data_IF_142572645946
#
_entry.id   IF_142572645946
#
_cell.length_a   1.000
_cell.length_b   1.000
_cell.length_c   1.000
_cell.angle_alpha   90.00
_cell.angle_beta   90.00
_cell.angle_gamma   90.00
#
_symmetry.space_group_name_H-M   'P 1'
#
loop_
_entity.id
_entity.type
_entity.pdbx_description
1 polymer ?
#
# COMPACT_ATOMS: atom_id res chain seq x y z
N UNK A 1 2.72 -11.19 -6.96
CA UNK A 1 3.66 -11.32 -5.21
C UNK A 1 3.21 -10.99 -4.20
N UNK A 2 2.58 -11.42 -3.21
CA UNK A 2 2.16 -10.85 -2.07
C UNK A 2 3.59 -10.47 -0.89
N UNK A 3 3.34 -9.42 -0.48
CA UNK A 3 4.20 -9.62 1.23
C UNK A 3 3.76 -9.44 2.16
N UNK A 4 3.69 -10.26 3.20
CA UNK A 4 2.97 -9.97 4.41
C UNK A 4 4.32 -9.77 5.79
N UNK A 5 3.69 -8.24 6.04
CA UNK A 5 4.79 -8.13 7.21
C UNK A 5 4.01 -7.89 8.11
N UNK A 6 4.73 -7.59 9.59
CA UNK A 6 4.09 -6.52 10.68
C UNK A 6 4.72 -5.83 10.87
N UNK A 7 3.94 -4.75 11.71
CA UNK A 7 4.65 -3.86 12.75
C UNK A 7 5.41 -4.46 14.17
N UNK A 8 6.13 -3.66 13.76
CA UNK A 8 7.62 -3.75 15.23
C UNK A 8 7.85 -3.00 15.74
N UNK A 9 8.00 -3.16 16.95
CA UNK A 9 8.33 -1.87 17.93
C UNK A 9 9.37 -1.24 17.85
N UNK A 10 9.74 0.26 17.74
CA UNK A 10 10.66 0.87 17.50
C UNK A 10 12.11 0.84 18.66
N UNK A 11 12.06 0.45 19.68
CA UNK A 11 12.47 0.31 20.96
C UNK A 11 13.43 -1.13 20.60
N UNK A 12 13.01 -2.49 20.60
CA UNK A 12 13.50 -3.65 20.33
C UNK A 12 12.80 -4.40 19.18
N UNK A 13 12.85 -3.84 18.31
CA UNK A 13 12.11 -4.26 16.74
C UNK A 13 11.04 -5.53 17.11
N UNK A 14 11.17 -5.61 18.10
CA UNK A 14 9.90 -6.69 18.82
C UNK A 14 8.66 -6.70 18.05
N UNK A 15 8.01 -8.04 17.01
CA UNK A 15 6.72 -8.45 17.05
C UNK A 15 5.34 -7.73 17.90
N UNK A 16 5.83 -6.78 18.82
CA UNK A 16 4.45 -6.35 20.06
C UNK A 16 3.45 -6.00 19.35
N UNK A 17 3.40 -5.37 18.07
CA UNK A 17 2.13 -4.94 17.61
C UNK A 17 1.36 -5.99 16.70
N UNK A 18 -0.08 -5.86 17.37
CA UNK A 18 -0.89 -6.73 16.34
C UNK A 18 -1.24 -6.07 15.32
N UNK A 19 -0.50 -5.24 14.79
CA UNK A 19 -0.55 -4.82 13.18
C UNK A 19 0.15 -5.90 12.03
N UNK A 20 -0.92 -6.13 11.46
CA UNK A 20 -0.48 -6.60 9.88
C UNK A 20 -0.73 -6.40 8.85
N UNK A 21 0.19 -6.15 8.18
CA UNK A 21 0.18 -5.50 6.91
C UNK A 21 0.41 -6.56 5.05
N UNK A 22 -0.73 -6.64 4.86
CA UNK A 22 -0.64 -7.51 3.57
C UNK A 22 -0.48 -6.85 2.23
N UNK A 23 0.03 -6.60 1.65
CA UNK A 23 0.59 -5.82 0.24
C UNK A 23 0.44 -7.12 -0.92
N UNK A 24 -1.05 -6.89 -1.50
CA UNK A 24 -0.73 -7.44 -2.59
C UNK A 24 -0.44 -6.33 -3.85
N UNK A 25 -0.59 -6.87 -5.40
CA UNK A 25 -0.76 -6.40 -6.64
C UNK A 25 -1.59 -5.55 -6.67
N UNK A 26 -2.80 -6.21 -6.35
CA UNK A 26 -4.41 -5.17 -6.72
C UNK A 26 -4.44 -4.76 -5.27
N UNK A 27 -4.45 -4.68 -3.90
CA UNK A 27 -4.91 -4.03 -2.95
C UNK A 27 -3.84 -3.98 -1.83
N UNK A 28 -3.92 -3.23 -0.94
CA UNK A 28 -3.10 -2.91 0.03
C UNK A 28 -3.99 -3.33 1.38
N UNK A 29 -4.08 -4.10 2.50
CA UNK A 29 -4.58 -4.08 3.80
C UNK A 29 -4.18 -3.81 4.89
N UNK A 30 -4.60 -3.36 5.68
CA UNK A 30 -3.64 -2.90 7.68
C UNK A 30 -4.91 -3.46 7.93
N UNK A 31 -4.49 -4.62 8.80
CA UNK A 31 -5.30 -5.48 10.16
C UNK A 31 -4.56 -4.95 11.49
N UNK A 32 -5.42 -4.08 11.86
CA UNK A 32 -4.71 -3.48 13.09
C UNK A 32 -5.93 -3.57 14.21
N UNK A 33 -5.39 -4.31 15.83
CA UNK A 33 -6.31 -4.46 16.90
C UNK A 33 -5.67 -5.70 17.66
N UNK A 34 -6.31 -5.13 19.12
CA UNK A 34 -5.78 -5.85 20.07
C UNK A 34 -7.44 -6.76 20.90
N UNK A 35 -8.19 -5.90 21.19
CA UNK A 35 -9.67 -5.94 21.56
C UNK A 35 -10.28 -5.90 20.42
N UNK A 36 -10.65 -5.01 19.96
CA UNK A 36 -11.18 -4.35 18.73
C UNK A 36 -10.17 -4.85 17.61
N UNK A 37 -10.68 -5.39 16.42
CA UNK A 37 -9.75 -5.59 15.19
C UNK A 37 -10.29 -4.54 13.89
N UNK A 38 -9.50 -3.49 13.70
CA UNK A 38 -10.07 -2.74 12.99
C UNK A 38 -9.54 -3.06 10.93
N UNK A 39 -9.59 -3.08 10.07
CA UNK A 39 -9.30 -3.88 9.04
C UNK A 39 -9.97 -2.72 7.74
N UNK A 40 -8.14 -1.71 7.02
CA UNK A 40 -8.40 -1.01 6.28
C UNK A 40 -8.00 -1.40 4.68
N UNK A 41 -8.66 -1.35 3.97
CA UNK A 41 -8.31 -2.05 2.54
C UNK A 41 -8.22 -0.33 1.78
N UNK A 42 -7.03 -0.53 0.88
CA UNK A 42 -7.81 -0.15 0.25
C UNK A 42 -6.76 -0.33 -1.33
N UNK A 43 -7.33 -0.03 -2.22
CA UNK A 43 -6.81 -0.81 -4.08
C UNK A 43 -5.62 0.22 -4.35
N UNK A 44 -4.49 -0.68 -5.10
CA UNK A 44 -3.62 0.09 -5.75
C UNK A 44 -4.00 1.04 -6.77
N UNK A 45 -4.67 1.05 -7.67
CA UNK A 45 -5.20 1.89 -8.06
C UNK A 45 -5.11 3.28 -7.74
N UNK A 46 -5.41 3.30 -6.61
CA UNK A 46 -6.39 4.22 -5.82
C UNK A 46 -5.17 5.28 -5.10
N UNK A 47 -3.69 4.52 -4.79
CA UNK A 47 -2.66 5.01 -4.38
C UNK A 47 -2.23 5.88 -5.42
N UNK A 48 -1.70 7.56 -4.97
CA UNK A 48 -1.09 8.27 -5.50
C UNK A 48 0.04 8.80 -5.67
N UNK A 49 0.61 8.44 -4.30
CA UNK A 49 1.43 8.78 -3.66
C UNK A 49 1.99 7.52 -2.88
N UNK A 50 3.50 7.31 -2.57
CA UNK A 50 4.30 6.78 -1.19
C UNK A 50 5.71 7.51 -1.30
N UNK A 51 5.43 7.91 0.26
CA UNK A 51 6.72 8.34 0.54
C UNK A 51 7.06 7.26 1.72
N UNK A 52 8.84 7.46 2.02
CA UNK A 52 9.17 6.35 2.61
C UNK A 52 10.20 7.49 3.95
N UNK A 53 9.77 7.32 4.69
CA UNK A 53 10.20 8.03 6.10
C UNK A 53 11.31 6.69 6.80
N UNK A 54 12.35 7.51 7.42
CA UNK A 54 13.46 6.72 8.48
C UNK A 54 13.68 7.26 9.33
N UNK A 55 13.47 7.64 11.21
CA UNK A 55 14.16 8.14 11.86
C UNK A 55 15.52 6.98 11.81
N UNK A 56 16.50 7.93 12.72
CA UNK A 56 17.59 7.49 13.12
C UNK A 56 17.84 5.95 13.66
N UNK A 57 17.01 5.94 14.36
CA UNK A 57 16.71 5.00 15.61
C UNK A 57 16.68 3.59 14.06
N UNK A 58 14.86 4.02 13.33
CA UNK A 58 14.87 2.97 12.62
C UNK A 58 15.82 3.29 11.33
N UNK A 59 16.62 3.81 11.01
CA UNK A 59 18.03 3.18 9.92
C UNK A 59 18.95 2.42 10.82
N UNK A 60 18.95 2.71 12.29
CA UNK A 60 20.37 1.93 12.97
C UNK A 60 19.50 -0.09 12.80
N UNK A 61 18.43 -0.03 12.77
CA UNK A 61 17.49 -1.62 13.03
C UNK A 61 16.80 -1.45 11.56
N UNK A 62 17.30 -1.16 10.91
CA UNK A 62 16.62 -1.43 8.94
C UNK A 62 15.62 -1.34 9.19
N UNK A 63 14.92 -0.04 9.89
CA UNK A 63 13.32 -0.48 9.74
C UNK A 63 13.02 0.74 9.17
N UNK A 64 11.76 0.97 8.54
CA UNK A 64 11.48 2.62 7.80
C UNK A 64 9.65 2.62 8.08
N UNK A 65 8.81 3.39 7.68
CA UNK A 65 7.73 3.40 7.75
C UNK A 65 7.34 4.13 6.10
N UNK A 66 5.98 3.84 5.86
CA UNK A 66 6.04 4.08 4.27
C UNK A 66 4.45 4.04 4.59
N UNK A 67 4.63 5.90 4.28
CA UNK A 67 3.16 6.57 3.87
C UNK A 67 2.40 6.43 2.94
N UNK A 68 1.39 5.72 2.28
CA UNK A 68 0.56 5.63 0.61
C UNK A 68 0.00 6.93 1.01
N UNK A 69 -0.68 7.90 0.40
CA UNK A 69 -1.31 8.73 0.09
C UNK A 69 -2.77 8.15 -1.13
N UNK A 70 -3.77 8.32 -0.86
CA UNK A 70 -4.84 8.09 -1.33
C UNK A 70 -5.72 8.99 -1.65
N UNK A 71 -6.07 8.95 -3.21
CA UNK A 71 -7.21 9.73 -3.42
C UNK A 71 -8.71 9.21 -3.14
N UNK A 72 -8.81 8.20 -2.04
CA UNK A 72 -10.33 8.32 -1.14
C UNK A 72 -10.85 9.35 -0.06
N UNK A 73 -11.87 9.49 -0.05
CA UNK A 73 -12.21 10.64 1.03
C UNK A 73 -12.30 10.21 2.31
N UNK A 74 -12.69 9.11 2.49
CA UNK A 74 -12.41 8.20 3.92
C UNK A 74 -10.93 7.88 4.22
N UNK A 75 -10.43 7.64 3.96
CA UNK A 75 -8.62 6.93 4.04
C UNK A 75 -8.08 7.59 3.74
N UNK A 76 -7.64 8.99 3.34
CA UNK A 76 -6.71 9.91 2.46
C UNK A 76 -5.35 9.64 2.80
N UNK A 77 -4.61 8.71 3.78
CA UNK A 77 -3.43 8.08 4.52
C UNK A 77 -3.46 6.76 5.10
N UNK A 78 -2.27 5.61 4.38
CA UNK A 78 -2.38 4.62 4.79
C UNK A 78 -1.07 4.72 5.10
N UNK A 79 -0.42 4.21 6.55
CA UNK A 79 0.74 4.81 7.00
C UNK A 79 1.43 2.82 7.59
N UNK A 80 2.32 2.63 6.75
CA UNK A 80 2.73 1.25 7.25
C UNK A 80 4.00 1.34 8.26
N UNK A 81 3.74 1.47 9.58
CA UNK A 81 4.89 1.52 10.33
C UNK A 81 5.96 0.87 10.71
N UNK A 82 7.48 0.83 10.86
CA UNK A 82 8.34 -0.04 11.59
C UNK A 82 8.42 -1.35 10.28
N UNK A 83 8.58 -1.15 9.37
CA UNK A 83 8.46 -1.90 8.49
C UNK A 83 9.86 -2.84 8.10
N UNK A 84 10.61 -3.89 8.16
CA UNK A 84 11.95 -4.26 7.58
C UNK A 84 11.72 -4.18 6.08
N UNK A 85 13.33 -4.39 5.46
CA UNK A 85 13.27 -4.00 3.94
C UNK A 85 11.67 -3.32 3.12
N UNK A 86 11.47 -1.85 4.15
CA UNK A 86 10.84 -0.81 3.58
C UNK A 86 10.85 -0.32 2.31
N UNK A 87 12.18 -0.39 1.70
CA UNK A 87 12.60 0.07 0.34
C UNK A 87 12.05 -0.78 -0.45
N UNK A 88 12.54 -1.91 -0.80
CA UNK A 88 11.46 -2.97 -1.28
C UNK A 88 10.01 -2.96 -1.71
N UNK A 89 9.41 -2.74 -0.35
CA UNK A 89 8.11 -2.87 -0.29
C UNK A 89 7.48 -1.39 -0.82
N UNK A 90 8.33 -0.40 -0.65
CA UNK A 90 7.78 0.77 -1.15
C UNK A 90 8.24 0.92 -2.72
N UNK A 91 8.77 0.36 -3.42
CA UNK A 91 9.06 0.30 -5.28
C UNK A 91 7.88 -1.11 -5.57
N UNK A 92 7.73 -1.45 -4.30
CA UNK A 92 6.78 -2.79 -5.04
C UNK A 92 5.60 -1.77 -5.69
N UNK A 93 4.65 -1.18 -4.28
CA UNK A 93 3.31 -0.77 -4.14
C UNK A 93 3.33 0.45 -4.74
N UNK A 94 4.84 1.24 -5.22
CA UNK A 94 4.38 2.11 -6.72
C UNK A 94 4.86 1.59 -7.62
N UNK A 95 5.49 0.23 -7.84
CA UNK A 95 5.02 -1.01 -9.39
C UNK A 95 3.86 -0.94 -9.54
N UNK A 96 3.38 -1.53 -8.61
CA UNK A 96 1.70 -2.33 -8.42
C UNK A 96 0.81 -1.19 -8.80
N UNK A 97 1.16 -0.19 -8.20
CA UNK A 97 0.20 1.04 -8.52
C UNK A 97 -0.11 1.48 -10.06
N UNK A 98 1.24 1.89 -10.64
CA UNK A 98 1.11 2.28 -11.68
C UNK A 98 0.67 1.44 -12.72
N UNK A 99 0.97 -0.13 -12.62
CA UNK A 99 1.00 -1.24 -13.75
C UNK A 99 -0.86 -1.15 -13.16
N UNK A 100 -1.19 -1.21 -12.24
CA UNK A 100 -2.96 -1.12 -11.85
C UNK A 100 -3.48 -0.15 -12.88
N UNK A 101 -3.05 0.75 -12.44
CA UNK A 101 -3.70 2.43 -13.12
C UNK A 101 -3.46 2.45 -15.15
N UNK A 102 -2.40 1.78 -15.42
CA UNK A 102 -2.27 1.44 -16.78
C UNK A 102 -2.84 -0.08 -17.10
N UNK A 103 -3.46 -0.91 -16.18
CA UNK A 103 -4.88 -1.80 -16.94
C UNK A 103 -5.94 -0.82 -17.29
N UNK A 104 -6.22 -0.23 -16.14
CA UNK A 104 -7.45 0.51 -15.95
C UNK A 104 -7.54 1.47 -16.98
N UNK A 105 -6.66 1.64 -17.61
CA UNK A 105 -6.44 2.94 -18.28
C UNK A 105 -6.65 2.35 -20.31
N UNK A 106 -6.23 1.49 -20.01
CA UNK A 106 -5.90 0.03 -21.24
C UNK A 106 -7.90 -0.24 -21.42
N UNK A 107 -8.53 -0.77 -20.50
CA UNK A 107 -9.55 -1.04 -20.18
C UNK A 107 -10.43 -0.23 -20.80
N UNK A 108 -10.20 1.30 -20.65
CA UNK A 108 -11.23 2.23 -20.65
C UNK A 108 -10.79 2.58 -22.18
N UNK A 109 -9.69 2.54 -23.12
CA UNK A 109 -9.40 2.82 -24.30
C UNK A 109 -10.68 1.92 -24.93
N UNK A 110 -10.26 0.84 -24.40
CA UNK A 110 -11.14 -0.29 -25.29
C UNK A 110 -12.68 0.05 -25.44
N UNK A 111 -12.95 0.13 -24.25
CA UNK A 111 -14.76 0.59 -24.29
C UNK A 111 -14.88 1.62 -25.00
N UNK A 112 -14.10 2.48 -24.82
CA UNK A 112 -14.69 4.00 -26.18
C UNK A 112 -14.52 3.82 -27.06
N UNK A 113 -13.51 3.01 -27.93
CA UNK A 113 -13.36 2.17 -28.90
C UNK A 113 -14.57 1.51 -29.41
N UNK A 114 -15.15 0.59 -28.73
CA UNK A 114 -16.49 0.06 -28.40
C UNK A 114 -17.91 0.67 -28.83
N UNK A 115 -17.75 1.52 -28.34
CA UNK A 115 -18.82 2.89 -28.02
C UNK A 115 -19.46 2.76 -29.45
N UNK A 116 -18.03 3.50 -29.85
CA UNK A 116 -18.03 4.46 -31.24
C UNK A 116 -18.02 3.32 -32.33
N UNK A 117 -18.01 2.16 -32.22
CA UNK A 117 -18.16 1.20 -33.32
C UNK A 117 -19.54 0.51 -33.13
N UNK A 118 -20.58 0.69 -32.34
CA UNK A 118 -21.79 0.68 -32.71
C UNK A 118 -22.40 1.70 -33.01
N UNK A 119 -22.02 2.72 -32.83
CA UNK A 119 -23.41 3.99 -33.66
C UNK A 119 -22.89 4.14 -34.74
N UNK A 120 -21.70 3.61 -35.55
CA UNK A 120 -21.65 3.61 -36.72
C UNK A 120 -21.76 2.63 -37.78
#
# INVERSE_FOLDING_TARGET
>A
MVYVERKRTKFLGLPLSYTKYTISEEKLTITSGFFSITEDETFMYKIQDVRLTRSLMERMFKLGTITCYTGDTTHPKLELEHIKRSRTIKDFIMYSSEEARRKRRALRARQMEAENSVEN
#
